data_IF_663691456505
#
_entry.id   IF_663691456505
#
_cell.length_a   1.000
_cell.length_b   1.000
_cell.length_c   1.000
_cell.angle_alpha   90.00
_cell.angle_beta   90.00
_cell.angle_gamma   90.00
#
_symmetry.space_group_name_H-M   'P 1'
#
loop_
_entity.id
_entity.type
_entity.pdbx_description
1 polymer ?
#
# COMPACT_ATOMS: atom_id res chain seq x y z
N UNK A 1 23.40 40.48 8.10
CA UNK A 1 22.85 39.28 7.72
C UNK A 1 22.08 38.94 5.68
N UNK A 2 23.51 38.40 5.46
CA UNK A 2 22.87 38.31 4.23
C UNK A 2 21.29 37.72 3.98
N UNK A 3 20.33 37.89 3.39
CA UNK A 3 19.23 36.83 2.95
C UNK A 3 19.78 36.71 1.59
N UNK A 4 19.59 35.25 1.60
CA UNK A 4 19.16 34.81 0.59
C UNK A 4 18.23 34.47 -0.21
N UNK A 5 18.08 35.66 -1.38
CA UNK A 5 17.01 35.58 -2.39
C UNK A 5 17.34 35.06 -3.55
N UNK A 6 16.37 33.60 -2.80
CA UNK A 6 16.11 32.97 -4.03
C UNK A 6 15.44 33.54 -4.87
N UNK A 7 15.95 33.71 -6.13
CA UNK A 7 14.70 34.53 -7.21
C UNK A 7 13.49 33.54 -7.26
N UNK A 8 12.12 34.26 -7.66
CA UNK A 8 11.18 33.47 -7.73
C UNK A 8 11.18 32.51 -8.67
N UNK A 9 11.79 32.49 -9.92
CA UNK A 9 12.21 31.31 -10.93
C UNK A 9 13.38 30.30 -10.10
N UNK A 10 13.96 30.37 -9.55
CA UNK A 10 14.36 29.25 -9.04
C UNK A 10 13.54 28.24 -7.94
N UNK A 11 13.30 29.09 -7.34
CA UNK A 11 11.93 28.37 -6.32
C UNK A 11 11.09 27.84 -7.29
N UNK A 12 10.56 28.25 -8.26
CA UNK A 12 9.68 27.04 -8.99
C UNK A 12 10.40 26.45 -9.46
N UNK A 13 11.22 26.33 -10.17
CA UNK A 13 12.34 25.35 -10.47
C UNK A 13 12.55 24.35 -9.31
N UNK A 14 13.41 24.26 -8.25
CA UNK A 14 13.33 23.81 -7.39
C UNK A 14 11.94 22.61 -6.93
N UNK A 15 10.76 23.47 -6.39
CA UNK A 15 9.63 22.73 -6.29
C UNK A 15 8.88 21.69 -7.35
N UNK A 16 9.45 21.92 -8.73
CA UNK A 16 8.94 21.19 -9.94
C UNK A 16 10.17 19.76 -9.67
N UNK A 17 11.51 20.10 -9.51
CA UNK A 17 12.43 18.84 -9.56
C UNK A 17 11.92 17.89 -8.04
N UNK A 18 11.00 18.73 -6.92
CA UNK A 18 11.10 18.15 -5.79
C UNK A 18 10.05 17.36 -5.87
N UNK A 19 8.82 17.59 -6.44
CA UNK A 19 7.46 16.81 -6.60
C UNK A 19 8.02 15.75 -7.84
N UNK A 20 8.67 15.94 -8.97
CA UNK A 20 9.28 14.90 -10.14
C UNK A 20 10.36 13.86 -9.65
N UNK A 21 10.95 14.30 -8.76
CA UNK A 21 11.19 13.38 -7.52
C UNK A 21 10.56 12.49 -6.73
N UNK A 22 9.25 13.12 -6.27
CA UNK A 22 8.68 11.76 -5.24
C UNK A 22 7.62 11.64 -5.96
N UNK A 23 7.26 11.82 -7.17
CA UNK A 23 6.88 11.32 -8.72
C UNK A 23 7.43 9.27 -8.76
N UNK A 24 8.98 10.25 -9.22
CA UNK A 24 9.98 8.52 -9.30
C UNK A 24 9.50 7.70 -8.23
N UNK A 25 10.08 8.41 -7.33
CA UNK A 25 10.19 7.45 -6.11
C UNK A 25 9.20 7.07 -5.71
N UNK A 26 7.59 7.38 -5.83
CA UNK A 26 6.47 6.57 -5.60
C UNK A 26 6.24 5.27 -7.09
N UNK A 27 7.10 5.73 -8.03
CA UNK A 27 6.67 4.60 -9.35
C UNK A 27 7.55 3.58 -9.17
N UNK A 28 8.79 3.53 -8.39
CA UNK A 28 9.34 2.66 -8.01
C UNK A 28 9.39 1.99 -6.82
N UNK A 29 8.46 2.26 -5.74
CA UNK A 29 7.51 1.65 -4.42
C UNK A 29 6.38 0.95 -5.15
N UNK A 30 5.45 1.82 -6.27
CA UNK A 30 4.83 1.28 -6.44
C UNK A 30 5.14 -0.25 -7.53
N UNK A 31 5.88 0.00 -8.44
CA UNK A 31 7.06 -1.32 -9.37
C UNK A 31 6.85 -2.27 -8.60
N UNK A 32 6.96 -2.32 -7.00
CA UNK A 32 7.73 -3.32 -6.15
C UNK A 32 6.63 -4.02 -5.42
N UNK A 33 5.65 -2.90 -5.35
CA UNK A 33 4.53 -3.80 -3.91
C UNK A 33 3.75 -4.25 -5.46
N UNK A 34 3.70 -4.09 -6.87
CA UNK A 34 2.84 -4.95 -7.87
C UNK A 34 3.13 -6.21 -8.22
N UNK A 35 5.16 -6.10 -8.01
CA UNK A 35 5.68 -7.45 -8.83
C UNK A 35 5.45 -8.21 -7.43
N UNK A 36 5.43 -8.06 -6.03
CA UNK A 36 5.11 -8.42 -4.81
C UNK A 36 3.62 -9.07 -5.21
N UNK A 37 2.84 -8.01 -5.47
CA UNK A 37 1.51 -9.07 -5.05
C UNK A 37 1.00 -9.61 -6.53
N UNK A 38 1.52 -9.92 -7.42
CA UNK A 38 1.28 -10.65 -8.94
C UNK A 38 1.28 -11.86 -8.31
N UNK A 39 1.81 -12.46 -6.89
CA UNK A 39 1.62 -13.90 -6.94
C UNK A 39 0.02 -14.19 -6.45
N UNK A 40 -0.52 -13.60 -5.53
CA UNK A 40 -1.70 -13.08 -5.38
C UNK A 40 -2.92 -12.94 -6.50
N UNK A 41 -2.59 -11.78 -7.36
CA UNK A 41 -3.37 -11.43 -8.69
C UNK A 41 -3.27 -12.36 -9.18
N UNK A 42 -2.78 -13.20 -9.76
CA UNK A 42 -2.79 -13.95 -10.97
C UNK A 42 -2.80 -15.75 -10.38
N UNK A 43 -2.69 -15.86 -9.10
CA UNK A 43 -2.98 -17.30 -8.60
C UNK A 43 -4.33 -18.24 -8.35
N UNK A 44 -4.37 -18.97 -9.52
CA UNK A 44 -5.80 -20.16 -9.39
C UNK A 44 -5.65 -21.03 -8.09
N UNK A 45 -4.81 -21.09 -7.39
CA UNK A 45 -4.55 -22.25 -6.70
C UNK A 45 -5.09 -21.46 -5.29
N UNK A 46 -4.11 -21.77 -3.81
CA UNK A 46 -4.17 -21.81 -2.75
C UNK A 46 -4.27 -20.41 -2.59
N UNK A 47 -5.72 -19.23 -2.78
CA UNK A 47 -5.60 -17.67 -2.85
C UNK A 47 -5.14 -17.73 -0.77
N UNK A 48 -5.20 -18.25 -0.06
CA UNK A 48 -4.46 -17.87 1.25
C UNK A 48 -3.03 -17.98 1.34
N UNK A 49 -2.64 -19.02 0.71
CA UNK A 49 -0.84 -19.20 0.34
C UNK A 49 -0.41 -17.97 -0.27
N UNK A 50 -0.76 -17.49 -1.46
CA UNK A 50 -0.57 -16.47 -2.36
C UNK A 50 -0.61 -15.00 -1.97
N UNK A 51 -1.80 -14.70 -0.75
CA UNK A 51 -2.12 -13.43 -0.15
C UNK A 51 -0.53 -13.60 0.49
N UNK A 52 -0.65 -14.30 1.42
CA UNK A 52 0.24 -14.48 2.64
C UNK A 52 1.64 -13.90 2.10
N UNK A 53 2.27 -14.60 0.84
CA UNK A 53 3.10 -14.23 0.29
C UNK A 53 3.32 -12.77 -0.40
N UNK A 54 2.41 -12.12 -1.08
CA UNK A 54 2.16 -11.18 -1.35
C UNK A 54 1.89 -9.97 -0.79
N UNK A 55 1.26 -10.64 0.73
CA UNK A 55 1.29 -9.60 2.09
C UNK A 55 2.94 -9.31 2.22
N UNK A 56 3.93 -10.60 2.74
CA UNK A 56 5.27 -10.30 2.86
C UNK A 56 5.97 -9.29 2.11
N UNK A 57 5.88 -9.64 0.62
CA UNK A 57 6.23 -8.54 -0.13
C UNK A 57 6.14 -7.57 -0.07
N UNK A 58 5.02 -6.89 0.38
CA UNK A 58 4.42 -5.72 0.62
C UNK A 58 4.97 -5.11 1.54
N UNK A 59 5.31 -5.57 2.81
CA UNK A 59 5.44 -5.75 4.30
C UNK A 59 7.02 -5.21 4.18
N UNK A 60 8.00 -5.73 2.80
CA UNK A 60 9.02 -6.12 2.80
C UNK A 60 9.01 -4.95 2.07
N UNK A 61 8.49 -4.44 1.08
CA UNK A 61 8.81 -2.79 0.45
C UNK A 61 8.53 -1.56 1.43
N UNK A 62 7.15 -2.03 2.26
CA UNK A 62 7.44 -0.44 3.38
C UNK A 62 8.41 -0.95 4.11
N UNK A 63 9.32 -1.76 4.77
CA UNK A 63 10.07 -1.87 5.71
C UNK A 63 11.21 -0.85 5.10
N UNK A 64 11.36 -1.07 3.48
CA UNK A 64 12.57 -0.28 2.81
C UNK A 64 12.36 0.95 2.75
N UNK A 65 11.48 1.15 2.08
CA UNK A 65 10.61 2.69 1.75
C UNK A 65 9.54 3.57 2.36
N UNK A 66 9.57 3.25 3.80
CA UNK A 66 8.45 3.53 4.79
C UNK A 66 9.23 5.36 4.55
N UNK A 67 10.39 5.71 5.00
CA UNK A 67 10.41 7.08 5.21
C UNK A 67 10.36 7.99 4.16
N UNK A 68 10.31 7.82 2.64
CA UNK A 68 9.39 7.71 1.56
C UNK A 68 8.27 7.49 1.31
N UNK A 69 7.25 6.48 1.49
CA UNK A 69 5.89 7.22 2.14
C UNK A 69 5.55 8.04 3.10
N UNK A 70 6.05 7.92 3.91
CA UNK A 70 5.76 8.80 5.28
C UNK A 70 6.48 10.19 4.79
N UNK A 71 7.43 10.62 4.34
CA UNK A 71 7.52 11.96 3.82
C UNK A 71 6.42 12.36 2.48
N UNK A 72 6.19 11.91 2.05
CA UNK A 72 5.37 12.47 0.97
C UNK A 72 3.77 12.17 1.50
N UNK A 73 3.48 11.30 2.54
CA UNK A 73 1.97 11.13 2.93
C UNK A 73 1.75 12.89 4.05
N UNK A 74 3.05 12.89 4.69
CA UNK A 74 2.99 14.43 5.57
C UNK A 74 2.69 15.41 4.91
N UNK A 75 3.36 15.26 3.46
CA UNK A 75 3.39 16.77 2.91
C UNK A 75 2.42 16.68 1.74
N UNK A 76 1.82 15.46 1.50
CA UNK A 76 0.55 15.95 0.86
C UNK A 76 -0.39 17.00 0.70
N UNK A 77 -0.99 17.03 2.68
CA UNK A 77 -2.18 17.59 2.81
C UNK A 77 -1.96 19.03 2.60
N UNK A 78 -0.23 19.78 2.63
CA UNK A 78 -0.08 21.04 2.53
C UNK A 78 0.31 21.44 0.73
N UNK A 79 0.56 20.07 -0.29
CA UNK A 79 0.45 20.61 -1.46
C UNK A 79 -0.55 19.93 -2.96
N UNK A 80 -1.31 20.81 -3.29
CA UNK A 80 -2.46 19.96 -3.98
C UNK A 80 -1.77 19.35 -4.87
N UNK A 81 -0.29 19.21 -5.49
CA UNK A 81 0.09 18.53 -6.57
C UNK A 81 0.40 16.78 -6.02
N UNK A 82 0.78 17.05 -4.76
CA UNK A 82 1.52 16.08 -3.79
C UNK A 82 0.35 15.48 -3.43
N UNK A 83 -0.63 16.16 -3.13
CA UNK A 83 -2.13 15.21 -2.84
C UNK A 83 -2.61 14.61 -3.79
N UNK A 84 -2.94 15.41 -5.30
CA UNK A 84 -2.99 14.03 -6.62
C UNK A 84 -2.12 13.05 -6.52
N UNK A 85 -0.83 12.97 -6.73
CA UNK A 85 0.05 12.32 -6.61
C UNK A 85 -0.08 11.39 -5.82
N UNK A 86 -0.13 11.04 -4.71
CA UNK A 86 -0.10 10.69 -3.08
C UNK A 86 -2.02 9.63 -3.27
N UNK A 87 -3.01 10.65 -3.46
CA UNK A 87 -4.09 9.79 -3.61
C UNK A 87 -4.13 9.29 -5.29
N UNK A 88 -3.63 8.85 -6.29
CA UNK A 88 -3.29 8.36 -7.24
C UNK A 88 -2.55 7.01 -7.37
N UNK A 89 -1.25 7.25 -6.35
CA UNK A 89 -0.64 6.09 -5.96
C UNK A 89 -1.24 5.01 -4.98
N UNK A 90 -1.56 5.68 -3.73
CA UNK A 90 -2.98 4.50 -3.39
C UNK A 90 -4.32 3.88 -4.11
N UNK A 91 -4.62 5.05 -5.00
CA UNK A 91 -5.80 4.61 -5.89
C UNK A 91 -5.50 3.61 -7.09
N UNK A 92 -4.41 3.34 -7.52
CA UNK A 92 -3.92 2.63 -8.83
C UNK A 92 -3.82 1.40 -8.06
N UNK A 93 -3.61 0.64 -6.86
CA UNK A 93 -4.16 -0.45 -6.22
C UNK A 93 -5.20 -0.74 -5.91
N UNK A 94 -6.09 -0.32 -5.76
CA UNK A 94 -7.82 -0.35 -5.27
C UNK A 94 -8.57 -0.82 -6.74
N UNK A 95 -8.47 -0.76 -7.83
CA UNK A 95 -8.78 -1.41 -9.23
C UNK A 95 -8.34 -2.88 -9.41
N UNK A 96 -7.35 -3.75 -9.26
CA UNK A 96 -6.37 -4.63 -9.28
C UNK A 96 -7.25 -5.37 -7.93
N UNK A 97 -7.22 -4.56 -6.67
CA UNK A 97 -7.40 -5.45 -5.63
C UNK A 97 -9.13 -5.73 -5.72
N UNK A 98 -9.68 -5.05 -6.22
CA UNK A 98 -11.46 -4.89 -6.15
C UNK A 98 -11.51 -6.31 -7.38
N UNK A 99 -10.83 -6.36 -8.25
CA UNK A 99 -10.98 -7.35 -9.75
C UNK A 99 -10.40 -8.77 -8.94
N UNK A 100 -9.75 -8.79 -8.11
CA UNK A 100 -9.73 -10.05 -7.41
C UNK A 100 -10.72 -10.52 -6.52
N UNK A 101 -10.84 -9.33 -5.54
CA UNK A 101 -12.00 -10.10 -4.11
C UNK A 101 -13.24 -10.03 -5.14
N UNK A 102 -13.41 -9.66 -6.41
CA UNK A 102 -14.68 -9.80 -7.26
C UNK A 102 -14.85 -11.39 -7.90
N UNK A 103 -13.52 -11.41 -8.47
CA UNK A 103 -13.09 -12.77 -8.92
C UNK A 103 -13.36 -14.36 -7.93
N UNK A 104 -13.06 -13.78 -6.26
CA UNK A 104 -12.90 -14.73 -5.54
C UNK A 104 -14.11 -15.14 -4.78
N UNK A 105 -15.37 -13.83 -5.17
CA UNK A 105 -16.49 -13.92 -4.92
C UNK A 105 -17.12 -14.72 -5.73
N UNK A 106 -17.13 -15.07 -6.90
CA UNK A 106 -17.32 -15.31 -8.41
C UNK A 106 -17.35 -16.44 -7.65
N UNK A 107 -16.14 -16.92 -7.31
CA UNK A 107 -15.79 -18.60 -6.94
C UNK A 107 -16.35 -19.03 -5.40
N UNK A 108 -17.04 -18.08 -4.75
CA UNK A 108 -17.40 -18.42 -3.48
C UNK A 108 -16.91 -18.37 -2.46
N UNK A 109 -15.59 -18.10 -2.40
CA UNK A 109 -14.34 -18.15 -1.57
C UNK A 109 -14.23 -17.47 -0.85
N UNK A 110 -14.77 -15.96 -1.32
CA UNK A 110 -14.94 -14.56 -0.69
C UNK A 110 -16.00 -14.43 0.00
N UNK A 111 -16.76 -13.75 1.12
CA UNK A 111 -17.63 -13.37 1.57
C UNK A 111 -18.51 -12.11 0.25
N UNK A 112 -19.88 -11.69 -0.12
CA UNK A 112 -20.36 -11.07 -0.63
C UNK A 112 -20.34 -9.52 0.42
N UNK A 113 -19.76 -8.40 -0.44
CA UNK A 113 -19.69 -7.18 -0.23
C UNK A 113 -18.87 -6.17 -1.44
N UNK A 114 -19.01 -5.29 -1.27
CA UNK A 114 -18.27 -4.39 -2.37
C UNK A 114 -17.51 -4.39 -2.44
N UNK A 115 -16.42 -4.75 -4.28
CA UNK A 115 -15.22 -5.56 -4.02
C UNK A 115 -14.69 -4.21 -3.64
N UNK A 116 -14.73 -2.95 -4.74
CA UNK A 116 -13.88 -1.68 -4.51
C UNK A 116 -13.83 -1.00 -3.22
N UNK A 117 -14.70 -0.92 -2.04
CA UNK A 117 -15.22 0.06 -0.88
C UNK A 117 -13.78 -1.14 -0.04
N UNK A 118 -13.87 -2.47 -0.36
CA UNK A 118 -13.39 -3.10 0.67
C UNK A 118 -11.97 -3.12 0.50
N UNK A 119 -11.69 -3.12 -1.20
CA UNK A 119 -9.88 -2.96 -1.81
C UNK A 119 -9.63 -1.76 -1.00
N UNK A 120 -10.31 -0.69 -1.10
CA UNK A 120 -9.71 0.61 -1.19
C UNK A 120 -9.84 0.55 0.79
N UNK A 121 -10.75 0.47 1.70
CA UNK A 121 -10.61 0.33 3.15
C UNK A 121 -8.95 -0.68 3.30
N UNK A 122 -8.74 -1.89 2.89
CA UNK A 122 -8.03 -2.68 2.92
C UNK A 122 -6.69 -1.93 2.22
N UNK A 123 -6.34 -1.22 1.74
CA UNK A 123 -5.48 -0.39 0.97
C UNK A 123 -4.46 0.41 1.69
N UNK A 124 -5.49 1.52 1.96
CA UNK A 124 -5.88 2.60 3.09
C UNK A 124 -5.37 2.80 4.63
N UNK A 125 -5.58 1.11 4.92
CA UNK A 125 -5.48 0.39 6.66
C UNK A 125 -3.81 0.17 6.09
N UNK A 126 -3.37 -0.78 5.26
CA UNK A 126 -2.28 -1.20 5.20
C UNK A 126 -1.20 -0.10 4.86
N UNK A 127 -1.25 1.02 4.01
CA UNK A 127 -0.52 2.05 3.68
C UNK A 127 -0.24 2.97 5.36
N UNK A 128 -1.64 2.93 5.67
CA UNK A 128 -1.12 4.02 7.24
C UNK A 128 -0.83 3.00 7.99
N UNK A 129 -0.47 1.87 8.54
CA UNK A 129 0.23 0.72 9.42
C UNK A 129 1.54 0.71 8.50
N UNK A 130 1.73 0.49 7.38
CA UNK A 130 2.94 0.61 7.42
C UNK A 130 4.10 1.97 7.73
N UNK A 131 3.39 2.75 7.32
CA UNK A 131 4.13 4.56 7.08
C UNK A 131 4.22 4.60 8.56
N UNK A 132 3.28 4.09 9.69
CA UNK A 132 3.14 4.41 11.27
C UNK A 132 4.26 3.44 11.57
N UNK A 133 4.43 2.21 11.11
CA UNK A 133 5.48 1.33 11.82
C UNK A 133 6.57 1.40 11.05
N UNK A 134 7.21 1.92 9.95
CA UNK A 134 8.35 1.43 9.47
C UNK A 134 8.88 3.53 8.47
N UNK A 135 7.96 4.30 9.15
CA UNK A 135 8.47 5.57 8.49
C UNK A 135 9.04 7.00 8.95
N UNK A 136 9.59 5.83 10.46
CA UNK A 136 10.62 6.35 11.50
C UNK A 136 11.89 5.88 11.42
N UNK A 137 12.87 6.26 11.97
CA UNK A 137 14.52 5.75 12.56
C UNK A 137 14.19 4.62 13.10
N UNK A 138 13.23 4.40 13.96
CA UNK A 138 12.99 3.55 15.30
C UNK A 138 11.85 2.69 14.34
N UNK A 139 12.20 1.59 13.62
CA UNK A 139 10.91 0.76 13.06
C UNK A 139 10.37 -0.05 13.77
N UNK A 140 9.21 -0.60 14.21
CA UNK A 140 8.93 -1.69 14.49
C UNK A 140 9.11 -3.33 14.11
N UNK A 141 8.74 -3.80 14.56
CA UNK A 141 8.98 -5.04 14.47
C UNK A 141 8.10 -5.70 13.31
N UNK A 142 8.93 -6.29 12.26
CA UNK A 142 8.46 -6.53 10.90
C UNK A 142 7.93 -7.59 10.93
N UNK A 143 7.95 -8.72 11.79
CA UNK A 143 6.85 -10.13 11.59
C UNK A 143 5.64 -9.88 12.52
N UNK A 144 5.38 -8.90 13.48
CA UNK A 144 4.68 -8.47 14.21
C UNK A 144 3.62 -7.22 13.29
N UNK A 145 4.54 -6.75 12.37
CA UNK A 145 3.42 -5.90 11.45
C UNK A 145 3.15 -6.61 10.52
N UNK A 146 3.53 -7.84 9.79
CA UNK A 146 3.93 -8.80 8.62
C UNK A 146 2.00 -9.60 9.17
N UNK A 147 2.20 -10.54 10.60
CA UNK A 147 1.10 -10.77 11.36
C UNK A 147 -0.20 -10.17 11.70
N UNK A 148 -0.09 -8.74 11.84
CA UNK A 148 -1.17 -8.11 12.05
C UNK A 148 -2.01 -7.84 10.65
N UNK A 149 -1.52 -7.60 9.61
CA UNK A 149 -1.66 -7.52 8.25
C UNK A 149 -2.78 -8.36 8.06
N UNK A 150 -1.75 -9.29 8.33
CA UNK A 150 -1.87 -10.95 7.29
C UNK A 150 -3.17 -11.50 7.96
N UNK A 151 -3.14 -11.26 9.19
CA UNK A 151 -4.67 -11.64 10.13
C UNK A 151 -5.82 -10.76 9.36
N UNK A 152 -5.42 -9.69 9.74
CA UNK A 152 -6.53 -8.69 9.09
C UNK A 152 -7.37 -8.66 7.94
N UNK A 153 -6.32 -9.29 6.80
CA UNK A 153 -6.45 -9.46 5.34
C UNK A 153 -7.55 -10.61 5.25
N UNK A 154 -6.82 -11.76 5.97
CA UNK A 154 -7.28 -13.15 5.29
C UNK A 154 -8.54 -13.16 6.34
N UNK A 155 -8.71 -12.80 7.73
CA UNK A 155 -10.64 -12.43 8.30
C UNK A 155 -11.26 -11.94 7.65
N UNK A 156 -10.69 -10.94 6.45
CA UNK A 156 -12.20 -10.76 6.25
C UNK A 156 -12.06 -11.00 4.22
N UNK A 157 -11.23 -11.45 3.77
CA UNK A 157 -11.48 -12.25 2.61
C UNK A 157 -11.62 -13.51 2.66
N UNK A 158 -10.78 -14.24 3.34
CA UNK A 158 -11.25 -16.11 3.74
C UNK A 158 -11.53 -16.74 4.75
N UNK A 159 -12.78 -15.81 5.31
CA UNK A 159 -13.18 -15.92 7.15
C UNK A 159 -13.82 -17.74 7.10
N UNK A 160 -14.20 -18.42 5.57
CA UNK A 160 -15.16 -19.54 6.02
C UNK A 160 -13.56 -20.45 5.66
N UNK A 161 -11.98 -20.19 5.46
CA UNK A 161 -10.78 -21.00 5.59
C UNK A 161 -10.44 -21.25 7.04
N UNK A 162 -10.77 -20.22 7.73
CA UNK A 162 -10.28 -19.79 9.11
C UNK A 162 -10.92 -20.67 9.94
N UNK A 163 -12.71 -21.12 9.83
CA UNK A 163 -12.70 -22.22 10.75
C UNK A 163 -13.25 -23.75 9.87
N UNK A 164 -12.39 -23.91 9.15
CA UNK A 164 -11.82 -25.01 8.52
C UNK A 164 -10.60 -25.75 9.32
N UNK A 165 -10.11 -24.87 9.62
CA UNK A 165 -8.61 -24.79 10.22
C UNK A 165 -8.77 -24.94 12.12
N UNK A 166 -9.77 -24.57 12.42
CA UNK A 166 -10.19 -25.08 13.94
C UNK A 166 -11.48 -26.53 13.91
N UNK A 167 -11.72 -26.88 13.29
CA UNK A 167 -12.41 -28.34 13.18
C UNK A 167 -13.61 -27.99 13.81
N UNK A 168 -14.61 -27.41 13.57
CA UNK A 168 -16.25 -26.71 14.13
C UNK A 168 -16.42 -26.91 12.40
#
# INVERSE_FOLDING_TARGET
>A
MAGTEYSRPAFYLYFNDLHGLMETLLDEVKGGIVEGARIWLTNEGDAIASLQESLKALVDVGYECGGILKSVSDAAPSDARLEHVWETFLGSFDEVVSARIAHDQAKGITPEFDPLSMAHALNRMGAGVLIQAFGTTQKADKDVVLETITRIWISTLYPFNLNKARGV
#
